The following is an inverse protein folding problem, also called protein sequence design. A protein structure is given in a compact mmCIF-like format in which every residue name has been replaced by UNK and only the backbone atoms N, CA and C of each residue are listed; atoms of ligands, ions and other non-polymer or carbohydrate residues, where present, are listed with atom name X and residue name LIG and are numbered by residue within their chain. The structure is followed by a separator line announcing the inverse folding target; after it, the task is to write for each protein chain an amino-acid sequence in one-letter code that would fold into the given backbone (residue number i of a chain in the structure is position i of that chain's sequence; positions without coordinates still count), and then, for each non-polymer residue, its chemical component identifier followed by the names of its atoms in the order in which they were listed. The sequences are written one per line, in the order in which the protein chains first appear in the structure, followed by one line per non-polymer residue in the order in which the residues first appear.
data_IF_683218614205
#
_entry.id   IF_683218614205
#
_cell.length_a   1.000
_cell.length_b   1.000
_cell.length_c   1.000
_cell.angle_alpha   90.00
_cell.angle_beta   90.00
_cell.angle_gamma   90.00
#
_symmetry.space_group_name_H-M   'P 1'
#
loop_
_entity.id
_entity.type
_entity.pdbx_description
1 polymer ?
#
# COMPACT_ATOMS: atom_id res chain seq x y z
N UNK A 1 -18.82 42.28 10.43
CA UNK A 1 -18.22 41.21 10.23
C UNK A 1 -17.96 40.34 9.28
N UNK A 2 -19.07 39.23 9.45
CA UNK A 2 -19.56 38.63 8.75
C UNK A 2 -19.60 38.47 6.92
N UNK A 3 -20.15 39.46 6.98
CA UNK A 3 -20.20 40.11 5.36
C UNK A 3 -18.92 40.21 4.79
N UNK A 4 -17.90 40.30 5.08
CA UNK A 4 -16.42 41.11 4.51
C UNK A 4 -15.82 39.47 4.26
N UNK A 5 -16.19 38.16 5.34
CA UNK A 5 -15.80 37.08 4.95
C UNK A 5 -16.55 35.97 3.81
N UNK A 6 -17.72 36.73 3.51
CA UNK A 6 -18.79 35.73 2.53
C UNK A 6 -17.83 36.19 1.36
N UNK A 7 -17.47 37.77 1.03
CA UNK A 7 -17.14 38.50 0.00
C UNK A 7 -16.01 37.61 -0.60
N UNK A 8 -15.21 37.63 0.60
CA UNK A 8 -13.59 37.16 0.28
C UNK A 8 -13.66 35.08 -0.52
N UNK A 9 -14.43 34.47 0.77
CA UNK A 9 -14.79 33.45 -0.01
C UNK A 9 -15.16 33.40 -1.61
N UNK A 10 -15.85 34.38 -1.32
CA UNK A 10 -16.93 34.16 -2.95
C UNK A 10 -15.27 34.30 -4.09
N UNK A 11 -14.70 35.96 -3.75
CA UNK A 11 -13.59 36.07 -4.69
C UNK A 11 -13.03 34.53 -4.85
N UNK A 12 -12.43 34.00 -3.82
CA UNK A 12 -11.82 32.99 -3.81
C UNK A 12 -12.70 31.70 -4.72
N UNK A 13 -13.58 31.30 -4.47
CA UNK A 13 -14.73 30.49 -5.08
C UNK A 13 -14.41 30.59 -7.07
N UNK A 14 -14.44 32.55 -7.00
CA UNK A 14 -14.35 32.74 -8.30
C UNK A 14 -13.10 32.39 -9.04
N UNK A 15 -11.69 32.58 -8.37
CA UNK A 15 -10.66 32.14 -8.96
C UNK A 15 -10.43 30.64 -9.15
N UNK A 16 -10.95 30.02 -8.32
CA UNK A 16 -11.15 28.51 -8.35
C UNK A 16 -11.96 28.00 -9.58
N UNK A 17 -12.93 28.24 -9.70
CA UNK A 17 -13.87 27.99 -11.20
C UNK A 17 -13.53 27.54 -12.25
N UNK A 18 -12.89 28.18 -12.80
CA UNK A 18 -11.74 27.69 -13.48
C UNK A 18 -11.05 26.02 -13.50
N UNK A 19 -10.34 26.03 -11.95
CA UNK A 19 -9.53 24.89 -12.05
C UNK A 19 -10.42 23.91 -11.56
N UNK A 20 -11.60 23.96 -11.02
CA UNK A 20 -13.00 23.13 -10.62
C UNK A 20 -13.30 22.80 -12.41
N UNK A 21 -13.29 23.63 -13.33
CA UNK A 21 -14.34 23.14 -14.35
C UNK A 21 -12.86 21.74 -14.92
N UNK A 22 -11.31 22.03 -15.23
CA UNK A 22 -10.74 21.39 -15.31
C UNK A 22 -10.48 19.80 -14.92
N UNK A 23 -11.30 19.96 -13.81
CA UNK A 23 -10.93 19.10 -12.87
C UNK A 23 -12.55 18.34 -12.70
N UNK A 24 -13.36 18.91 -13.45
CA UNK A 24 -14.85 18.03 -13.60
C UNK A 24 -14.32 17.43 -15.49
N UNK A 25 -13.68 17.78 -16.17
CA UNK A 25 -13.18 17.60 -17.77
C UNK A 25 -12.70 16.27 -17.28
N UNK A 26 -11.69 16.24 -16.27
CA UNK A 26 -10.67 15.20 -16.05
C UNK A 26 -11.46 13.77 -15.10
N UNK A 27 -12.68 13.97 -14.24
CA UNK A 27 -13.51 13.25 -13.90
C UNK A 27 -14.31 12.59 -14.43
N UNK A 28 -14.85 13.88 -16.10
CA UNK A 28 -15.75 12.86 -16.69
C UNK A 28 -14.77 11.84 -17.40
N UNK A 29 -13.79 12.44 -17.89
CA UNK A 29 -12.44 11.10 -18.58
C UNK A 29 -12.47 10.18 -17.52
N UNK A 30 -12.26 9.81 -16.65
CA UNK A 30 -11.85 9.12 -15.45
C UNK A 30 -13.24 8.30 -14.71
N UNK A 31 -14.35 8.88 -15.31
CA UNK A 31 -15.27 8.42 -14.96
C UNK A 31 -15.83 6.94 -15.06
N UNK A 32 -15.33 5.97 -16.57
CA UNK A 32 -15.39 4.70 -16.99
C UNK A 32 -14.61 4.04 -15.85
N UNK A 33 -13.02 4.08 -15.65
CA UNK A 33 -12.50 4.21 -14.69
C UNK A 33 -12.71 3.71 -13.27
N UNK A 34 -13.11 5.00 -12.93
CA UNK A 34 -13.37 4.86 -11.54
C UNK A 34 -14.89 4.31 -10.99
N UNK A 35 -15.54 3.82 -12.29
CA UNK A 35 -17.00 3.13 -11.99
C UNK A 35 -16.60 1.74 -12.27
N UNK A 36 -15.51 1.22 -12.94
CA UNK A 36 -15.01 -0.20 -13.00
C UNK A 36 -14.09 -0.21 -11.76
N UNK A 37 -13.26 0.63 -10.93
CA UNK A 37 -12.61 0.37 -10.23
C UNK A 37 -13.78 0.50 -8.43
N UNK A 38 -14.60 1.24 -8.46
CA UNK A 38 -15.48 0.40 -7.48
C UNK A 38 -16.20 -0.95 -7.67
N UNK A 39 -16.58 -0.98 -8.56
CA UNK A 39 -16.73 -2.07 -8.79
C UNK A 39 -16.32 -3.59 -8.44
N UNK A 40 -15.31 -3.31 -8.86
CA UNK A 40 -13.91 -4.24 -8.59
C UNK A 40 -13.37 -4.26 -7.43
N UNK A 41 -12.41 -2.75 -7.04
CA UNK A 41 -12.33 -2.98 -5.93
C UNK A 41 -13.24 -2.43 -4.36
N UNK A 42 -14.46 -1.83 -4.74
CA UNK A 42 -15.55 -1.65 -3.67
C UNK A 42 -15.58 -2.76 -2.65
N UNK A 43 -16.08 -3.70 -3.12
CA UNK A 43 -16.40 -5.00 -1.74
C UNK A 43 -15.02 -4.85 -0.78
N UNK A 44 -14.09 -5.18 -1.76
CA UNK A 44 -12.63 -5.46 -0.73
C UNK A 44 -12.33 -3.82 0.08
N UNK A 45 -12.46 -2.67 -0.32
CA UNK A 45 -11.92 -1.46 0.12
C UNK A 45 -12.75 -1.10 1.43
N UNK A 46 -14.52 -1.80 1.21
CA UNK A 46 -15.31 -2.12 2.33
C UNK A 46 -14.92 -2.97 3.82
N UNK A 47 -14.51 -3.51 2.88
CA UNK A 47 -14.29 -5.14 4.21
C UNK A 47 -12.84 -4.80 4.94
N UNK A 48 -12.11 -3.96 4.24
CA UNK A 48 -10.72 -3.32 4.56
C UNK A 48 -11.45 -2.47 5.46
N UNK A 49 -11.97 -1.68 5.02
CA UNK A 49 -12.58 -0.26 6.06
C UNK A 49 -13.35 -0.62 7.77
N UNK A 50 -14.04 -1.73 7.40
CA UNK A 50 -14.32 -2.53 8.58
C UNK A 50 -13.53 -3.06 9.39
N UNK A 51 -12.07 -3.70 8.63
CA UNK A 51 -11.15 -4.13 9.45
C UNK A 51 -10.09 -3.53 9.57
N UNK A 52 -10.01 -2.37 9.53
CA UNK A 52 -8.88 -0.65 9.64
C UNK A 52 -9.68 -0.57 11.03
N UNK A 53 -9.98 -0.26 12.26
CA UNK A 53 -10.17 0.18 13.04
C UNK A 53 -10.31 1.90 13.22
N UNK A 54 -8.88 2.42 12.90
CA UNK A 54 -8.10 3.21 13.38
C UNK A 54 -7.03 3.85 11.82
N UNK A 55 -7.63 4.58 10.95
CA UNK A 55 -6.89 5.19 9.91
C UNK A 55 -6.19 6.48 10.04
N UNK A 56 -6.84 6.85 11.23
CA UNK A 56 -6.39 7.91 11.64
C UNK A 56 -4.43 8.08 12.28
N UNK A 57 -4.46 6.85 12.47
CA UNK A 57 -3.05 6.70 13.31
C UNK A 57 -2.19 6.77 12.00
N UNK A 58 -2.40 6.79 10.74
CA UNK A 58 -1.32 6.77 9.46
C UNK A 58 -1.54 8.09 8.72
N UNK A 59 -0.26 7.91 8.10
CA UNK A 59 -0.20 9.39 7.26
C UNK A 59 -0.77 9.12 5.36
N UNK A 60 -0.40 10.22 4.72
CA UNK A 60 -1.33 9.59 3.40
C UNK A 60 -0.59 8.96 2.74
N UNK A 61 -0.69 8.42 2.07
CA UNK A 61 0.05 7.20 1.25
C UNK A 61 1.01 7.49 0.32
N UNK A 62 2.12 7.01 0.33
CA UNK A 62 3.06 7.80 -0.74
C UNK A 62 3.55 6.74 -1.80
N UNK A 63 3.89 6.94 -2.54
CA UNK A 63 4.30 6.15 -4.37
C UNK A 63 5.59 6.50 -4.10
N UNK A 64 6.09 5.14 -4.11
CA UNK A 64 7.91 4.68 -4.14
C UNK A 64 8.17 4.79 -5.78
N UNK A 65 8.85 5.04 -6.25
CA UNK A 65 9.71 4.62 -7.48
C UNK A 65 9.77 3.45 -8.38
N UNK A 66 9.38 2.06 -7.75
CA UNK A 66 9.06 1.02 -7.83
C UNK A 66 7.53 0.94 -8.27
N UNK A 67 6.57 1.59 -7.87
CA UNK A 67 5.25 1.72 -7.89
C UNK A 67 4.51 1.18 -6.24
N UNK A 68 5.13 0.28 -5.67
CA UNK A 68 4.49 -0.05 -4.06
C UNK A 68 4.23 1.11 -3.95
N UNK A 69 3.23 0.93 -2.48
CA UNK A 69 2.64 2.02 -1.88
C UNK A 69 2.89 1.57 -0.82
N UNK A 70 3.31 2.60 0.49
CA UNK A 70 3.83 3.16 1.78
C UNK A 70 2.84 3.99 2.47
N UNK A 71 2.44 3.25 3.77
CA UNK A 71 1.78 4.10 4.46
C UNK A 71 2.19 4.53 6.00
N UNK A 72 2.81 5.45 6.25
CA UNK A 72 3.50 5.55 7.51
C UNK A 72 2.42 5.72 8.81
N UNK A 73 2.96 4.96 9.98
CA UNK A 73 2.09 5.24 11.04
C UNK A 73 2.31 6.89 11.30
N UNK A 74 1.61 7.92 12.17
CA UNK A 74 2.11 9.60 12.40
C UNK A 74 2.49 8.83 14.30
N UNK A 75 3.40 9.77 14.10
CA UNK A 75 4.10 9.88 15.77
C UNK A 75 3.37 10.23 16.63
N UNK A 76 2.21 11.27 16.40
CA UNK A 76 1.79 12.21 17.27
C UNK A 76 0.21 11.08 17.92
N UNK A 77 0.29 9.78 17.57
CA UNK A 77 -0.59 9.00 17.94
C UNK A 77 -0.33 7.64 19.31
N UNK A 78 -0.75 7.71 20.36
CA UNK A 78 -0.23 7.66 21.70
C UNK A 78 0.33 5.98 20.92
N UNK A 79 1.19 5.52 21.58
CA UNK A 79 1.22 4.13 21.55
C UNK A 79 0.32 3.40 22.05
N UNK A 80 -0.33 2.72 22.13
CA UNK A 80 -1.22 2.09 23.07
C UNK A 80 0.02 0.90 23.18
N UNK A 81 0.70 1.08 23.96
CA UNK A 81 1.94 -0.23 24.65
C UNK A 81 1.43 -0.96 25.30
N UNK A 82 -0.02 -1.28 26.33
CA UNK A 82 -0.55 -2.07 26.75
C UNK A 82 -1.42 -3.14 25.54
N UNK A 83 0.19 -3.76 25.44
CA UNK A 83 -0.55 -5.59 24.89
C UNK A 83 -0.68 -5.02 23.16
N UNK A 84 0.51 -4.84 22.20
CA UNK A 84 0.71 -5.07 20.79
C UNK A 84 0.55 -7.13 21.05
N UNK A 85 -0.06 -7.12 19.65
CA UNK A 85 0.03 -8.94 19.44
C UNK A 85 0.99 -9.22 20.32
N UNK A 86 0.71 -10.33 21.00
CA UNK A 86 2.05 -11.37 21.73
C UNK A 86 2.82 -11.69 20.22
N UNK A 87 3.76 -11.03 19.90
CA UNK A 87 4.90 -11.20 18.89
C UNK A 87 5.44 -12.38 19.46
N UNK A 88 5.40 -13.16 19.11
CA UNK A 88 5.95 -14.51 19.61
C UNK A 88 8.04 -13.85 20.01
N UNK A 89 8.57 -14.98 21.04
CA UNK A 89 9.47 -14.10 22.17
C UNK A 89 10.50 -13.76 20.17
N UNK A 90 11.62 -12.79 20.42
CA UNK A 90 12.59 -12.46 19.52
C UNK A 90 12.80 -14.41 19.09
N UNK A 91 12.96 -14.91 17.68
CA UNK A 91 12.77 -16.04 17.55
C UNK A 91 14.29 -16.38 18.09
N UNK A 92 14.28 -17.50 19.05
CA UNK A 92 15.34 -18.13 19.65
C UNK A 92 15.42 -19.08 18.70
N UNK A 93 16.79 -18.83 17.99
CA UNK A 93 16.96 -19.55 16.80
C UNK A 93 16.32 -20.85 16.63
N UNK A 94 15.52 -20.74 15.69
CA UNK A 94 14.65 -22.25 14.98
C UNK A 94 15.44 -23.05 15.21
N UNK A 95 15.18 -24.82 15.60
CA UNK A 95 16.22 -25.50 16.00
C UNK A 95 16.21 -25.89 14.33
N UNK A 96 17.43 -26.42 13.45
CA UNK A 96 17.85 -25.93 12.25
C UNK A 96 16.87 -27.78 11.88
N UNK A 97 15.50 -27.21 11.34
CA UNK A 97 14.59 -28.22 11.26
C UNK A 97 15.12 -27.49 9.31
N UNK A 98 15.81 -28.44 8.97
CA UNK A 98 15.60 -28.44 7.75
C UNK A 98 15.25 -27.68 6.42
N UNK A 99 15.89 -26.08 6.71
CA UNK A 99 15.17 -25.34 6.06
C UNK A 99 15.67 -25.83 4.20
N UNK A 100 14.44 -25.65 3.63
CA UNK A 100 14.79 -26.08 2.04
C UNK A 100 15.69 -25.14 1.89
N UNK A 101 16.93 -26.01 1.04
CA UNK A 101 18.32 -25.50 0.27
C UNK A 101 17.44 -24.21 -0.32
N UNK A 102 16.35 -24.45 -1.16
CA UNK A 102 15.62 -23.28 -1.89
C UNK A 102 14.36 -22.90 -1.20
N UNK A 103 13.85 -21.86 -1.24
CA UNK A 103 12.63 -21.11 -0.49
C UNK A 103 11.60 -21.34 -1.74
N UNK A 104 10.35 -21.60 -1.11
CA UNK A 104 9.07 -22.31 -2.11
C UNK A 104 9.01 -20.93 -3.44
N UNK A 105 9.51 -19.48 -2.90
CA UNK A 105 9.33 -19.19 -4.73
C UNK A 105 10.23 -18.67 -5.62
N UNK A 106 11.07 -19.86 -5.15
CA UNK A 106 12.60 -20.15 -5.87
C UNK A 106 12.56 -22.11 -6.56
N UNK A 107 11.80 -22.46 -5.98
CA UNK A 107 11.57 -24.01 -6.18
C UNK A 107 11.15 -24.09 -7.83
N UNK A 108 12.18 -24.59 -8.25
CA UNK A 108 11.58 -25.26 -9.80
C UNK A 108 10.53 -26.14 -9.90
N UNK A 109 8.91 -25.81 -10.09
CA UNK A 109 8.32 -26.94 -9.86
C UNK A 109 8.17 -27.65 -11.36
N UNK A 110 9.92 -27.71 -11.52
CA UNK A 110 9.47 -28.89 -12.64
C UNK A 110 9.86 -30.51 -12.64
N UNK A 111 9.85 -30.55 -11.52
CA UNK A 111 9.77 -32.37 -10.79
C UNK A 111 8.73 -32.60 -10.21
N UNK A 112 7.92 -33.28 -11.17
CA UNK A 112 7.24 -34.62 -10.89
C UNK A 112 5.59 -34.35 -11.32
N UNK A 113 5.04 -34.67 -12.57
CA UNK A 113 3.92 -34.49 -12.93
C UNK A 113 2.90 -33.95 -13.75
N UNK A 114 3.23 -33.63 -15.14
CA UNK A 114 2.69 -32.78 -15.65
C UNK A 114 1.54 -32.03 -16.10
N UNK A 115 0.93 -31.32 -14.83
CA UNK A 115 -0.10 -30.74 -15.53
C UNK A 115 0.04 -28.86 -15.02
N UNK A 116 0.20 -28.37 -16.10
CA UNK A 116 0.78 -26.70 -16.26
C UNK A 116 -0.66 -26.48 -15.40
N UNK A 117 -0.34 -25.81 -14.35
CA UNK A 117 -1.55 -25.04 -13.90
C UNK A 117 -1.00 -23.58 -14.19
N UNK A 118 -2.05 -23.17 -14.96
CA UNK A 118 -2.42 -22.09 -16.39
C UNK A 118 -2.48 -20.57 -15.05
N UNK A 119 -2.18 -20.75 -13.86
CA UNK A 119 -2.25 -19.47 -12.92
C UNK A 119 -0.87 -19.50 -12.08
N UNK A 120 0.29 -20.43 -12.39
CA UNK A 120 1.44 -19.80 -12.15
C UNK A 120 2.12 -18.57 -12.24
N UNK A 121 2.44 -18.12 -11.33
CA UNK A 121 2.84 -16.85 -11.47
C UNK A 121 4.62 -16.39 -11.67
N UNK A 122 4.41 -16.03 -13.18
CA UNK A 122 6.04 -15.90 -13.96
C UNK A 122 6.78 -15.59 -13.21
N UNK A 123 7.99 -16.53 -13.06
CA UNK A 123 9.24 -16.14 -12.09
C UNK A 123 9.34 -14.40 -12.45
N UNK A 124 9.63 -13.71 -11.65
CA UNK A 124 10.02 -12.34 -11.59
C UNK A 124 11.17 -12.10 -11.01
N UNK A 125 12.66 -12.14 -12.08
CA UNK A 125 13.69 -12.29 -11.83
C UNK A 125 13.76 -10.97 -10.88
N UNK A 126 14.21 -10.55 -9.97
CA UNK A 126 14.20 -9.07 -9.07
C UNK A 126 15.77 -8.54 -9.72
N UNK A 127 15.65 -7.63 -10.87
CA UNK A 127 16.49 -7.00 -11.38
C UNK A 127 16.82 -5.66 -10.45
N UNK A 128 17.40 -5.95 -9.39
CA UNK A 128 17.66 -5.01 -8.46
C UNK A 128 19.55 -4.91 -8.70
N UNK A 129 19.84 -3.76 -8.10
CA UNK A 129 20.94 -3.62 -7.78
C UNK A 129 21.95 -4.41 -6.94
N UNK A 130 22.65 -4.97 -6.63
CA UNK A 130 23.55 -5.99 -5.60
C UNK A 130 24.10 -5.26 -5.09
N UNK A 131 23.17 -4.93 -3.75
CA UNK A 131 23.76 -4.06 -2.48
C UNK A 131 24.40 -4.85 -1.58
N UNK A 132 26.10 -4.34 -1.99
CA UNK A 132 26.56 -4.69 -1.51
C UNK A 132 27.01 -4.80 0.27
N UNK A 133 26.86 -5.70 1.18
CA UNK A 133 26.82 -5.73 2.98
C UNK A 133 28.10 -4.81 3.25
N UNK A 134 27.98 -3.93 4.13
CA UNK A 134 29.10 -3.03 4.47
C UNK A 134 29.27 -3.90 5.81
N UNK A 135 30.96 -4.45 5.76
CA UNK A 135 31.41 -5.09 6.73
C UNK A 135 31.40 -3.81 7.61
N UNK A 136 30.53 -4.39 8.97
CA UNK A 136 30.36 -4.10 9.95
C UNK A 136 31.65 -4.82 11.12
N UNK A 137 33.02 -3.84 10.99
CA UNK A 137 33.77 -3.87 11.69
C UNK A 137 33.56 -3.73 13.40
N UNK A 138 33.85 -4.83 14.59
CA UNK A 138 32.88 -5.23 15.89
C UNK A 138 33.84 -4.50 16.77
#
# INVERSE_FOLDING_TARGET
MKRGAELFFRGLMDELDPAMRELEDLAQDMEPALRSFREEMGPALRDMMGEVQDWSAYEAPEMLPNGDIIMRRRDDVARDDEGGPDLPEPYTEAPETDKPRVPFWRRDDSDENGDADENSPRSFEPQGPEYERPEIEL
#
